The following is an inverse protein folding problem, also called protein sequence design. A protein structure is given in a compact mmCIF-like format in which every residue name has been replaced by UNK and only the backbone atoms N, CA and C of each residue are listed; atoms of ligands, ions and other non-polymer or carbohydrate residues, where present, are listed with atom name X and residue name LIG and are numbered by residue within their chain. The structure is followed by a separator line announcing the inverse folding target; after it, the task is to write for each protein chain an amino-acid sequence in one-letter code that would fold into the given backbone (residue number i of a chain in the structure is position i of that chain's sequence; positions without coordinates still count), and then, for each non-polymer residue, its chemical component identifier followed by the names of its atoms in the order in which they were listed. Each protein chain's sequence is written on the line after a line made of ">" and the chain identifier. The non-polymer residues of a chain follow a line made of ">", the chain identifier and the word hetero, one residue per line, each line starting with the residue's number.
data_IF_650760824585
#
_entry.id   IF_650760824585
#
_cell.length_a   1.000
_cell.length_b   1.000
_cell.length_c   1.000
_cell.angle_alpha   90.00
_cell.angle_beta   90.00
_cell.angle_gamma   90.00
#
_symmetry.space_group_name_H-M   'P 1'
#
loop_
_entity.id
_entity.type
_entity.pdbx_description
1 polymer ?
#
# COMPACT_ATOMS: atom_id res chain seq x y z
N UNK A 1 7.73 34.66 -15.32
CA UNK A 1 8.27 33.92 -15.68
C UNK A 1 7.77 32.21 -15.51
N UNK A 2 7.22 31.83 -16.35
CA UNK A 2 6.68 30.43 -16.22
C UNK A 2 7.62 29.50 -17.39
N UNK A 3 8.69 28.88 -16.90
CA UNK A 3 9.73 28.23 -17.38
C UNK A 3 8.99 27.25 -17.90
N UNK A 4 9.59 26.61 -19.09
CA UNK A 4 8.81 25.99 -20.02
C UNK A 4 8.69 24.27 -19.55
N UNK A 5 7.72 23.47 -18.27
CA UNK A 5 8.19 22.70 -17.83
C UNK A 5 7.75 21.39 -18.52
N UNK A 6 7.68 21.57 -19.66
CA UNK A 6 7.86 20.57 -21.12
C UNK A 6 9.34 20.36 -21.15
N UNK A 7 9.59 20.89 -21.34
CA UNK A 7 11.28 20.89 -21.63
C UNK A 7 12.16 20.23 -20.70
N UNK A 8 11.55 19.61 -19.67
CA UNK A 8 12.66 18.92 -18.99
C UNK A 8 13.20 17.40 -19.42
N UNK A 9 14.23 16.91 -20.01
CA UNK A 9 14.45 15.88 -20.23
C UNK A 9 14.06 14.19 -19.46
N UNK A 10 13.55 14.37 -18.49
CA UNK A 10 12.57 13.10 -17.63
C UNK A 10 11.67 13.02 -18.28
N UNK A 11 10.76 14.27 -18.42
CA UNK A 11 9.07 14.54 -18.87
C UNK A 11 9.00 13.73 -20.57
N UNK A 12 10.17 14.25 -21.30
CA UNK A 12 10.36 13.55 -22.24
C UNK A 12 10.83 11.98 -22.45
N UNK A 13 11.30 11.41 -21.59
CA UNK A 13 11.60 10.08 -21.59
C UNK A 13 10.61 9.64 -21.38
N UNK A 14 9.79 9.96 -19.83
CA UNK A 14 8.50 9.65 -20.05
C UNK A 14 7.50 9.08 -21.06
N UNK A 15 7.59 10.64 -21.29
CA UNK A 15 6.71 10.51 -22.95
C UNK A 15 6.66 9.40 -23.78
N UNK A 16 8.31 9.65 -24.25
CA UNK A 16 8.63 8.24 -24.77
C UNK A 16 8.60 6.91 -24.63
N UNK A 17 8.80 6.66 -23.14
CA UNK A 17 8.10 5.10 -23.08
C UNK A 17 6.68 5.05 -22.85
N UNK A 18 5.98 5.57 -22.95
CA UNK A 18 4.75 5.88 -22.99
C UNK A 18 4.47 5.97 -24.43
N UNK A 19 4.68 6.11 -24.97
CA UNK A 19 4.63 6.33 -26.48
C UNK A 19 5.13 4.86 -27.00
N UNK A 20 5.92 4.02 -26.88
CA UNK A 20 6.56 3.41 -27.41
C UNK A 20 5.69 2.02 -27.10
N UNK A 21 5.35 2.36 -25.39
CA UNK A 21 4.40 1.07 -25.22
C UNK A 21 3.04 0.86 -25.65
N UNK A 22 2.61 2.23 -25.74
CA UNK A 22 0.94 1.67 -26.67
C UNK A 22 0.89 1.75 -27.80
N UNK A 23 2.03 1.98 -28.92
CA UNK A 23 1.54 2.32 -30.03
C UNK A 23 2.59 1.04 -30.75
N UNK A 24 3.76 0.54 -30.50
CA UNK A 24 4.86 -0.86 -30.88
C UNK A 24 2.71 -2.09 -30.64
N UNK A 25 2.96 -3.18 -31.74
CA UNK A 25 2.03 -3.85 -31.77
C UNK A 25 2.82 -4.76 -30.95
N UNK A 26 1.55 -5.82 -29.87
CA UNK A 26 2.03 -6.49 -29.21
C UNK A 26 2.60 -7.76 -30.01
N UNK A 27 2.23 -8.14 -30.81
CA UNK A 27 1.85 -9.63 -31.98
C UNK A 27 2.91 -9.84 -32.44
N UNK A 28 4.14 -9.30 -32.22
CA UNK A 28 5.31 -9.06 -33.01
C UNK A 28 6.45 -10.07 -32.65
N UNK A 29 6.83 -10.69 -31.37
CA UNK A 29 7.35 -11.95 -30.65
C UNK A 29 7.97 -11.75 -29.11
N UNK A 30 7.96 -12.85 -28.69
CA UNK A 30 8.28 -12.79 -27.10
C UNK A 30 9.72 -11.94 -26.51
N UNK A 31 10.34 -11.60 -27.62
CA UNK A 31 11.23 -10.38 -26.75
C UNK A 31 10.80 -9.29 -27.30
N UNK A 32 10.17 -8.47 -27.68
CA UNK A 32 9.13 -7.39 -28.02
C UNK A 32 8.33 -7.26 -26.55
N UNK A 33 7.72 -8.50 -26.24
CA UNK A 33 6.91 -8.30 -24.77
C UNK A 33 8.17 -8.19 -23.61
N UNK A 34 9.13 -8.56 -24.24
CA UNK A 34 10.21 -8.62 -22.42
C UNK A 34 10.53 -6.97 -23.12
N UNK A 35 10.80 -6.97 -23.79
CA UNK A 35 11.49 -5.32 -23.96
C UNK A 35 10.36 -4.44 -23.22
N UNK A 36 9.03 -4.88 -23.90
CA UNK A 36 7.75 -3.63 -23.15
C UNK A 36 8.01 -3.85 -22.00
N UNK A 37 8.21 -5.11 -21.34
CA UNK A 37 7.52 -5.02 -19.68
C UNK A 37 8.87 -4.59 -18.78
N UNK A 38 10.04 -4.26 -19.56
CA UNK A 38 11.38 -3.55 -19.15
C UNK A 38 11.07 -2.20 -19.18
N UNK A 39 10.80 -1.48 -20.14
CA UNK A 39 10.05 -0.45 -20.35
C UNK A 39 9.04 -0.23 -19.76
N UNK A 40 8.41 -0.77 -19.22
CA UNK A 40 7.15 -0.17 -17.95
C UNK A 40 7.45 -0.44 -16.72
N UNK A 41 8.90 -1.06 -16.62
CA UNK A 41 9.13 -1.08 -14.40
C UNK A 41 10.13 -0.03 -14.53
N UNK A 42 10.84 0.64 -16.43
CA UNK A 42 11.40 1.35 -16.23
C UNK A 42 11.22 3.05 -15.91
N UNK A 43 9.70 2.84 -16.77
CA UNK A 43 8.50 4.16 -16.62
C UNK A 43 8.02 4.24 -15.05
N UNK A 44 7.91 3.12 -14.45
CA UNK A 44 7.17 2.95 -12.93
C UNK A 44 8.34 3.11 -12.03
N UNK A 45 9.58 3.28 -12.27
CA UNK A 45 10.97 3.78 -11.82
C UNK A 45 11.14 5.35 -11.59
N UNK A 46 11.15 5.34 -12.87
CA UNK A 46 11.21 7.07 -13.02
C UNK A 46 9.82 7.72 -12.06
N UNK A 47 8.59 7.16 -12.17
CA UNK A 47 7.57 7.48 -11.36
C UNK A 47 7.88 7.76 -9.81
N UNK A 48 8.33 6.56 -9.45
CA UNK A 48 8.94 6.63 -8.16
C UNK A 48 9.59 7.88 -7.53
N UNK A 49 10.60 7.77 -8.81
CA UNK A 49 12.00 8.97 -7.94
C UNK A 49 11.66 10.53 -8.68
N UNK A 50 10.88 10.60 -9.17
CA UNK A 50 10.34 11.97 -9.37
C UNK A 50 10.09 12.79 -8.35
N UNK A 51 10.84 13.76 -8.15
CA UNK A 51 10.37 14.70 -6.39
C UNK A 51 9.43 15.61 -6.85
N UNK A 52 8.83 15.76 -8.04
CA UNK A 52 8.02 17.01 -8.34
C UNK A 52 6.91 16.53 -8.55
N UNK A 53 5.73 16.73 -8.34
CA UNK A 53 4.13 16.62 -9.06
C UNK A 53 4.60 16.14 -10.86
N UNK A 54 4.56 15.38 -11.15
CA UNK A 54 4.28 15.06 -12.85
C UNK A 54 3.73 16.00 -13.32
N UNK A 55 3.33 16.28 -14.39
CA UNK A 55 2.41 17.54 -14.88
C UNK A 55 1.26 16.61 -15.31
N UNK A 56 0.09 17.45 -15.18
CA UNK A 56 -1.39 16.52 -15.44
C UNK A 56 -1.33 16.39 -17.15
N UNK A 57 -0.08 16.77 -17.98
CA UNK A 57 -0.48 16.05 -19.21
C UNK A 57 0.26 14.72 -19.35
N UNK A 58 0.90 14.28 -18.77
CA UNK A 58 2.10 13.39 -18.74
C UNK A 58 1.63 12.34 -17.71
N UNK A 59 0.53 12.30 -16.65
CA UNK A 59 -0.69 11.50 -16.12
C UNK A 59 -1.22 10.52 -17.18
N UNK A 60 -2.23 11.57 -17.57
CA UNK A 60 -3.18 10.99 -18.84
C UNK A 60 -2.60 9.85 -19.86
N UNK A 61 -1.42 10.52 -20.36
CA UNK A 61 -0.69 9.18 -21.16
C UNK A 61 -0.20 7.80 -20.45
N UNK A 62 0.06 8.34 -18.90
CA UNK A 62 0.69 7.23 -17.96
C UNK A 62 -0.52 6.07 -17.92
N UNK A 63 -1.91 6.58 -17.76
CA UNK A 63 -3.06 6.01 -17.59
C UNK A 63 -3.92 5.56 -19.07
N UNK A 64 -3.56 6.11 -20.69
CA UNK A 64 -3.61 5.12 -21.57
C UNK A 64 -2.74 4.30 -21.51
N UNK A 65 -1.54 4.07 -20.85
CA UNK A 65 -0.67 2.84 -21.36
C UNK A 65 -1.23 1.63 -19.98
N UNK A 66 -2.23 1.91 -18.90
CA UNK A 66 -3.07 0.82 -18.47
C UNK A 66 -3.92 0.42 -18.95
N UNK A 67 -4.38 0.72 -19.85
CA UNK A 67 -5.68 0.63 -21.27
C UNK A 67 -4.86 -1.09 -21.57
N UNK A 68 -3.24 -0.78 -21.48
CA UNK A 68 -2.85 -1.73 -23.02
C UNK A 68 -2.97 -3.33 -21.98
N UNK A 69 -3.35 -3.20 -20.66
CA UNK A 69 -3.70 -4.58 -20.14
C UNK A 69 -5.42 -4.78 -20.81
N UNK A 70 -6.00 -3.96 -21.43
CA UNK A 70 -6.81 -4.80 -22.44
C UNK A 70 -6.82 -5.28 -23.26
N UNK A 71 -5.40 -4.98 -24.08
CA UNK A 71 -5.05 -5.55 -24.90
C UNK A 71 -4.28 -7.11 -25.14
N UNK A 72 -3.59 -7.05 -24.02
CA UNK A 72 -2.92 -8.16 -23.33
C UNK A 72 -3.20 -8.57 -21.77
N UNK A 73 -4.34 -9.01 -21.18
CA UNK A 73 -4.91 -9.45 -20.15
C UNK A 73 -3.54 -9.99 -19.30
N UNK A 74 -2.71 -10.93 -20.23
CA UNK A 74 -2.06 -12.10 -19.72
C UNK A 74 -0.38 -10.96 -18.81
N UNK A 75 -0.55 -9.94 -18.96
CA UNK A 75 0.31 -8.85 -18.50
C UNK A 75 -0.36 -8.07 -17.47
N UNK A 76 -1.28 -8.24 -17.27
CA UNK A 76 -2.13 -7.65 -15.82
C UNK A 76 -1.45 -7.99 -14.78
N UNK A 77 -1.26 -9.40 -14.38
CA UNK A 77 -0.46 -9.42 -12.97
C UNK A 77 0.75 -8.98 -13.10
N UNK A 78 1.94 -8.82 -14.29
CA UNK A 78 2.83 -8.32 -13.93
C UNK A 78 2.80 -6.68 -13.56
N UNK A 79 1.97 -6.04 -14.41
CA UNK A 79 1.69 -4.36 -14.44
C UNK A 79 1.52 -4.39 -12.72
N UNK A 80 0.64 -4.94 -12.06
CA UNK A 80 -0.09 -4.70 -10.72
C UNK A 80 1.07 -5.03 -9.74
N UNK A 81 1.84 -6.24 -10.29
CA UNK A 81 3.05 -6.33 -8.98
C UNK A 81 4.32 -5.16 -8.94
N UNK A 82 4.28 -4.72 -9.96
CA UNK A 82 5.19 -3.15 -10.54
C UNK A 82 4.37 -2.17 -9.80
N UNK A 83 3.65 -1.80 -9.72
CA UNK A 83 2.87 -0.95 -9.08
C UNK A 83 3.03 -1.05 -7.88
N UNK A 84 2.19 -2.34 -7.18
CA UNK A 84 2.77 -2.60 -6.05
C UNK A 84 4.48 -2.63 -5.36
N UNK A 85 5.00 -2.90 -6.28
CA UNK A 85 6.39 -2.78 -5.62
C UNK A 85 7.07 -1.46 -5.67
N UNK A 86 6.18 -0.48 -6.68
CA UNK A 86 6.86 0.99 -6.86
C UNK A 86 5.64 1.69 -6.10
N UNK A 87 4.77 1.60 -5.23
CA UNK A 87 4.34 2.46 -4.61
C UNK A 87 4.60 3.96 -3.53
N UNK A 88 3.59 4.68 -4.37
CA UNK A 88 4.01 5.73 -3.17
C UNK A 88 3.85 6.20 -2.22
N UNK A 89 4.82 6.59 -0.81
CA UNK A 89 4.51 6.74 0.12
C UNK A 89 4.65 7.87 1.22
N UNK A 90 4.87 8.86 0.18
CA UNK A 90 5.34 10.46 0.37
C UNK A 90 4.58 11.36 0.09
N UNK A 91 3.29 11.12 -1.28
CA UNK A 91 2.78 11.43 -2.17
C UNK A 91 0.88 11.28 -2.05
N UNK A 92 0.34 11.39 -0.76
CA UNK A 92 -0.76 10.90 -1.15
C UNK A 92 -2.06 11.45 -2.79
N UNK A 93 -1.36 12.71 -3.22
CA UNK A 93 -2.13 12.69 -4.60
C UNK A 93 -2.11 11.63 -5.52
N UNK A 94 -0.59 11.16 -5.57
CA UNK A 94 -0.12 9.90 -6.23
C UNK A 94 -0.94 8.59 -5.78
N UNK A 95 -1.04 8.61 -4.51
CA UNK A 95 -1.63 7.35 -3.89
C UNK A 95 -3.42 7.00 -4.40
N UNK A 96 -3.93 8.06 -4.29
CA UNK A 96 -5.15 8.65 -4.74
C UNK A 96 -5.16 8.12 -6.59
N UNK A 97 -4.37 8.29 -7.16
CA UNK A 97 -4.71 7.79 -8.63
C UNK A 97 -4.38 6.66 -8.62
N UNK A 98 -3.61 6.28 -8.11
CA UNK A 98 -2.60 4.95 -8.32
C UNK A 98 -3.69 3.92 -7.87
N UNK A 99 -4.58 4.25 -6.86
CA UNK A 99 -5.74 3.46 -6.17
C UNK A 99 -6.90 3.69 -7.33
N UNK A 100 -7.38 4.54 -8.00
CA UNK A 100 -8.36 4.18 -8.98
C UNK A 100 -7.65 3.76 -10.16
N UNK A 101 -6.63 3.88 -10.85
CA UNK A 101 -5.88 3.45 -11.62
C UNK A 101 -6.05 1.54 -11.17
N UNK A 102 -5.51 1.06 -9.83
CA UNK A 102 -5.48 -0.37 -9.49
C UNK A 102 -7.27 -1.04 -9.99
N UNK A 103 -8.10 -0.24 -9.45
CA UNK A 103 -9.57 -0.23 -9.70
C UNK A 103 -9.78 -0.63 -11.00
N UNK A 104 -9.92 0.20 -12.13
CA UNK A 104 -10.19 -0.22 -13.56
C UNK A 104 -8.99 -1.36 -14.40
N UNK A 105 -7.39 -1.08 -13.31
CA UNK A 105 -6.68 -2.54 -13.98
C UNK A 105 -7.44 -3.89 -13.52
N UNK A 106 -8.29 -4.25 -12.34
CA UNK A 106 -8.92 -5.33 -11.55
C UNK A 106 -10.28 -5.67 -12.80
N UNK A 107 -10.24 -4.80 -13.31
CA UNK A 107 -11.38 -4.96 -14.62
C UNK A 107 -11.26 -5.71 -15.55
N UNK A 108 -9.76 -5.30 -16.09
CA UNK A 108 -9.55 -6.00 -17.30
C UNK A 108 -8.13 -6.75 -17.03
N UNK A 109 -8.23 -7.74 -15.66
CA UNK A 109 -7.10 -8.67 -15.77
C UNK A 109 -8.04 -9.52 -16.05
N UNK A 110 -7.14 -10.69 -16.14
CA UNK A 110 -7.55 -12.27 -16.75
C UNK A 110 -7.73 -12.95 -15.33
N UNK A 111 -9.00 -13.46 -14.88
CA UNK A 111 -9.47 -14.12 -13.62
C UNK A 111 -8.65 -14.77 -13.22
N UNK A 112 -7.86 -15.58 -13.90
CA UNK A 112 -7.17 -16.85 -13.45
C UNK A 112 -5.76 -16.27 -12.69
N UNK A 113 -5.49 -15.12 -13.06
CA UNK A 113 -5.02 -14.56 -11.71
C UNK A 113 -5.08 -13.62 -10.61
N UNK A 114 -6.48 -13.68 -10.44
CA UNK A 114 -7.37 -13.44 -9.43
C UNK A 114 -6.37 -13.87 -8.25
N UNK A 115 -6.51 -15.09 -7.74
CA UNK A 115 -6.46 -16.18 -6.73
C UNK A 115 -4.81 -15.38 -6.58
N UNK A 116 -3.49 -14.83 -7.43
CA UNK A 116 -2.42 -14.50 -7.41
C UNK A 116 -2.28 -13.08 -6.61
N UNK A 117 -3.49 -12.46 -6.73
CA UNK A 117 -3.09 -11.07 -6.95
C UNK A 117 -3.91 -10.24 -6.00
N UNK A 118 -4.64 -11.29 -5.58
CA UNK A 118 -6.01 -10.91 -4.43
C UNK A 118 -5.30 -10.59 -2.94
N UNK A 119 -4.41 -11.25 -2.63
CA UNK A 119 -3.49 -10.64 -1.80
C UNK A 119 -3.26 -9.97 -1.14
N UNK A 120 -1.94 -9.33 -2.26
CA UNK A 120 -0.82 -8.27 -2.64
C UNK A 120 -1.95 -6.99 -2.75
N UNK A 121 -3.00 -7.11 -3.52
CA UNK A 121 -3.74 -5.83 -3.57
C UNK A 121 -4.41 -5.70 -2.26
N UNK A 122 -5.58 -6.48 -1.94
CA UNK A 122 -5.80 -5.91 -0.60
C UNK A 122 -5.20 -5.38 0.53
N UNK A 123 -4.11 -6.19 0.49
CA UNK A 123 -3.02 -5.80 1.23
C UNK A 123 -2.54 -4.56 1.47
N UNK A 124 -2.37 -4.08 0.42
CA UNK A 124 -2.38 -2.38 -0.30
C UNK A 124 -3.30 -1.33 -0.29
N UNK A 125 -4.39 -1.92 -0.81
CA UNK A 125 -5.71 -1.10 -0.49
C UNK A 125 -6.00 -1.10 1.65
N UNK A 126 -5.99 -2.17 2.21
CA UNK A 126 -5.87 -1.94 3.29
C UNK A 126 -5.18 -0.90 4.21
N UNK A 127 -3.91 -1.06 3.74
CA UNK A 127 -2.85 0.37 3.92
C UNK A 127 -3.44 1.68 3.95
N UNK A 128 -3.72 1.72 2.73
CA UNK A 128 -4.53 3.13 2.15
C UNK A 128 -5.80 3.46 2.97
N UNK A 129 -6.94 2.55 2.86
CA UNK A 129 -8.00 2.58 3.76
C UNK A 129 -7.36 2.88 5.61
N UNK A 130 -6.29 2.57 6.00
CA UNK A 130 -5.22 3.27 7.13
C UNK A 130 -5.03 4.27 7.50
N UNK A 131 -5.45 4.75 6.06
CA UNK A 131 -4.17 6.39 5.78
C UNK A 131 -4.83 7.40 6.63
N UNK A 132 -3.57 8.23 7.44
CA UNK A 132 -3.91 9.50 7.94
C UNK A 132 -4.67 10.41 7.42
N UNK A 133 -4.48 10.17 5.89
CA UNK A 133 -5.01 11.07 4.67
C UNK A 133 -6.50 10.85 4.36
N UNK A 134 -7.26 11.56 4.89
CA UNK A 134 -8.62 11.13 4.44
C UNK A 134 -9.13 11.41 3.29
N UNK A 135 -8.29 11.43 2.12
CA UNK A 135 -8.77 11.46 0.39
C UNK A 135 -8.26 9.63 0.00
N UNK A 136 -7.03 9.35 0.52
CA UNK A 136 -6.70 8.31 0.62
C UNK A 136 -7.46 7.38 0.56
N UNK A 137 -7.88 7.25 1.87
CA UNK A 137 -8.76 6.03 3.08
C UNK A 137 -10.18 6.31 2.32
N UNK A 138 -10.41 7.39 1.89
CA UNK A 138 -11.84 7.60 1.08
C UNK A 138 -11.81 7.00 -0.30
N UNK A 139 -11.07 7.36 -0.81
CA UNK A 139 -10.68 6.33 -2.52
C UNK A 139 -10.63 4.74 -2.29
N UNK A 140 -9.87 4.37 -1.21
CA UNK A 140 -9.53 3.39 -0.63
C UNK A 140 -10.56 2.34 -0.15
N UNK A 141 -11.58 2.97 0.63
CA UNK A 141 -12.44 2.57 0.83
C UNK A 141 -13.72 2.12 -0.51
N UNK A 142 -14.01 3.25 -1.54
CA UNK A 142 -14.67 3.31 -2.66
C UNK A 142 -14.43 1.79 -3.62
N UNK A 143 -13.20 1.53 -3.27
CA UNK A 143 -12.37 0.37 -3.73
C UNK A 143 -13.39 -0.79 -4.32
N UNK A 144 -14.22 -0.79 -2.72
CA UNK A 144 -14.98 -2.32 -2.41
C UNK A 144 -16.81 -2.02 -3.37
N UNK A 145 -17.10 -1.00 -3.80
CA UNK A 145 -18.59 -0.88 -4.75
C UNK A 145 -18.11 -2.11 -6.33
N UNK A 146 -16.90 -2.22 -6.33
CA UNK A 146 -16.60 -2.32 -7.49
C UNK A 146 -16.60 -4.37 -7.84
N UNK A 147 -17.53 -4.58 -8.51
CA UNK A 147 -18.00 -5.91 -8.22
C UNK A 147 -16.82 -6.82 -8.80
N UNK A 148 -16.18 -6.17 -9.26
CA UNK A 148 -14.92 -7.20 -9.83
C UNK A 148 -13.76 -7.54 -8.87
N UNK A 149 -13.77 -6.00 -8.32
CA UNK A 149 -12.84 -6.13 -6.62
C UNK A 149 -13.10 -7.08 -5.77
N UNK A 150 -14.68 -7.10 -5.73
CA UNK A 150 -15.05 -7.96 -4.29
C UNK A 150 -14.69 -9.06 -5.14
N UNK A 151 -15.03 -9.94 -6.17
CA UNK A 151 -14.85 -11.03 -6.66
C UNK A 151 -13.46 -11.54 -6.53
N UNK A 152 -12.47 -10.48 -6.96
CA UNK A 152 -11.07 -10.84 -7.39
C UNK A 152 -10.73 -11.07 -5.70
N UNK A 153 -11.24 -10.40 -4.47
CA UNK A 153 -10.70 -10.45 -3.32
C UNK A 153 -11.30 -12.07 -2.68
N UNK A 154 -12.71 -12.11 -2.90
CA UNK A 154 -12.95 -13.46 -2.78
C UNK A 154 -12.65 -14.92 -3.44
N UNK A 155 -11.25 -14.58 -4.38
CA UNK A 155 -10.95 -15.80 -4.83
C UNK A 155 -9.56 -16.10 -4.14
N UNK A 156 -9.05 -15.36 -2.68
CA UNK A 156 -8.38 -15.91 -1.68
C UNK A 156 -8.90 -15.56 -0.32
N UNK A 157 -9.87 -15.82 -0.25
CA UNK A 157 -10.90 -15.02 1.31
C UNK A 157 -10.14 -15.31 2.49
N UNK A 158 -9.93 -17.00 2.66
CA UNK A 158 -9.18 -17.26 3.39
C UNK A 158 -7.61 -16.25 3.96
N UNK A 159 -6.98 -16.09 3.08
CA UNK A 159 -5.81 -15.20 3.26
C UNK A 159 -6.42 -13.86 3.01
N UNK A 160 -6.82 -13.42 2.21
CA UNK A 160 -7.50 -11.59 2.36
C UNK A 160 -8.36 -10.96 3.39
N UNK A 161 -9.48 -12.10 4.10
CA UNK A 161 -10.11 -11.83 4.89
C UNK A 161 -8.91 -11.43 6.49
N UNK A 162 -8.34 -12.30 7.46
CA UNK A 162 -7.84 -11.41 8.44
C UNK A 162 -7.08 -10.27 8.00
N UNK A 163 -6.50 -10.12 6.73
CA UNK A 163 -5.90 -8.76 6.66
C UNK A 163 -6.92 -7.47 6.82
N UNK A 164 -8.03 -7.47 6.07
CA UNK A 164 -8.96 -6.87 5.68
C UNK A 164 -9.50 -6.07 6.98
N UNK A 165 -10.52 -7.17 7.54
CA UNK A 165 -10.81 -7.42 8.71
C UNK A 165 -9.77 -6.77 9.90
N UNK A 166 -8.62 -6.99 9.89
CA UNK A 166 -7.99 -6.63 11.07
C UNK A 166 -7.38 -4.78 10.56
N UNK A 167 -7.86 -4.27 9.52
CA UNK A 167 -7.72 -3.27 8.55
C UNK A 167 -8.49 -2.57 9.02
N UNK A 168 -9.80 -3.19 8.76
CA UNK A 168 -11.38 -2.20 8.97
C UNK A 168 -11.24 -1.92 10.29
N UNK A 169 -11.53 -2.98 11.20
CA UNK A 169 -11.66 -3.01 12.83
C UNK A 169 -10.27 -1.96 13.20
N UNK A 170 -8.95 -1.65 13.07
CA UNK A 170 -8.18 -0.99 12.93
C UNK A 170 -8.44 0.23 13.03
N UNK A 171 -9.08 0.85 11.64
CA UNK A 171 -9.64 1.81 11.20
C UNK A 171 -10.97 2.75 12.02
N UNK A 172 -11.92 1.51 12.34
CA UNK A 172 -12.78 1.99 13.64
C UNK A 172 -11.63 2.73 14.70
N UNK A 173 -11.26 1.94 15.08
CA UNK A 173 -10.84 2.23 16.34
C UNK A 173 -9.91 3.57 16.42
N UNK A 174 -9.38 4.10 15.14
CA UNK A 174 -8.00 4.87 15.45
C UNK A 174 -8.30 6.06 14.51
N UNK A 175 -9.05 5.74 13.43
CA UNK A 175 -8.74 6.82 12.41
C UNK A 175 -9.54 8.05 13.19
N UNK A 176 -9.29 9.47 12.50
CA UNK A 176 -9.89 10.44 12.89
C UNK A 176 -11.06 11.17 12.38
N UNK A 177 -11.51 10.81 11.13
CA UNK A 177 -12.50 11.20 10.13
C UNK A 177 -13.59 10.48 10.59
N UNK A 178 -14.54 10.62 11.14
CA UNK A 178 -15.85 10.55 11.33
C UNK A 178 -16.20 9.62 10.18
N UNK A 179 -16.25 10.24 8.84
CA UNK A 179 -16.82 10.11 7.44
C UNK A 179 -16.10 8.70 7.30
N UNK A 180 -15.20 8.84 7.55
CA UNK A 180 -14.14 7.70 6.88
C UNK A 180 -14.46 6.43 7.89
N UNK A 181 -14.76 6.58 9.07
CA UNK A 181 -15.56 5.47 9.53
C UNK A 181 -16.56 5.09 9.15
N UNK A 182 -17.75 6.05 8.97
CA UNK A 182 -18.81 5.93 8.19
C UNK A 182 -19.09 4.92 7.34
N UNK A 183 -17.81 5.28 6.42
CA UNK A 183 -17.54 4.33 5.02
C UNK A 183 -16.91 3.16 5.16
N UNK A 184 -16.65 3.07 6.59
CA UNK A 184 -15.38 1.64 6.83
C UNK A 184 -16.79 1.06 7.67
N UNK A 185 -17.59 1.58 8.47
CA UNK A 185 -18.75 0.53 8.67
C UNK A 185 -19.47 -0.29 7.60
N UNK A 186 -20.26 0.54 6.55
CA UNK A 186 -20.75 0.29 5.68
C UNK A 186 -19.97 -0.96 4.60
N UNK A 187 -18.46 -0.87 4.63
CA UNK A 187 -17.95 -1.87 3.86
C UNK A 187 -18.08 -3.29 4.74
N UNK A 188 -17.50 -2.53 6.14
CA UNK A 188 -17.48 -4.11 7.07
C UNK A 188 -18.89 -4.74 7.28
N UNK A 189 -20.00 -4.22 6.92
CA UNK A 189 -21.21 -4.76 7.00
C UNK A 189 -21.43 -5.47 5.86
N UNK A 190 -21.51 -4.71 4.53
CA UNK A 190 -21.38 -5.60 3.32
C UNK A 190 -20.48 -6.89 3.69
N UNK A 191 -18.90 -6.96 4.39
CA UNK A 191 -18.34 -7.78 3.99
C UNK A 191 -18.68 -9.35 5.50
N UNK A 192 -19.57 -8.65 6.55
CA UNK A 192 -20.03 -9.73 7.47
C UNK A 192 -21.43 -10.07 7.07
N UNK A 193 -22.11 -9.69 6.14
CA UNK A 193 -23.31 -10.35 5.39
C UNK A 193 -22.38 -11.19 3.74
N UNK A 194 -21.40 -10.85 3.23
CA UNK A 194 -21.05 -12.14 2.75
C UNK A 194 -20.07 -13.32 3.30
N UNK A 195 -19.84 -13.01 3.90
CA UNK A 195 -18.88 -14.13 4.96
C UNK A 195 -18.52 -14.04 6.55
N UNK A 196 -19.74 -14.20 6.84
CA UNK A 196 -20.37 -14.01 8.77
C UNK A 196 -19.26 -14.91 9.20
N UNK A 197 -19.14 -16.07 9.22
CA UNK A 197 -18.51 -17.30 9.39
C UNK A 197 -16.93 -16.77 9.85
N UNK A 198 -16.28 -16.17 8.86
CA UNK A 198 -14.96 -16.25 8.47
C UNK A 198 -14.72 -14.90 9.50
N UNK A 199 -15.42 -13.88 9.00
CA UNK A 199 -15.42 -12.63 9.54
C UNK A 199 -15.83 -12.83 11.48
N UNK A 200 -16.12 -13.62 11.89
CA UNK A 200 -16.59 -14.29 13.28
C UNK A 200 -15.19 -14.25 13.83
N UNK A 201 -14.34 -15.40 13.34
CA UNK A 201 -13.34 -16.17 13.31
C UNK A 201 -12.35 -15.36 13.32
N UNK A 202 -12.29 -13.96 12.01
CA UNK A 202 -10.81 -13.60 12.30
C UNK A 202 -10.77 -12.23 13.64
N UNK A 203 -12.03 -11.56 13.97
CA UNK A 203 -12.00 -10.91 15.21
C UNK A 203 -11.82 -11.98 16.11
N UNK A 204 -12.46 -13.09 16.62
CA UNK A 204 -11.93 -13.66 17.93
C UNK A 204 -10.17 -14.09 17.45
N UNK A 205 -9.32 -14.01 16.43
CA UNK A 205 -8.26 -14.04 16.19
C UNK A 205 -7.69 -12.89 16.26
N UNK A 206 -8.10 -11.93 15.82
CA UNK A 206 -7.40 -10.03 16.21
C UNK A 206 -7.43 -10.45 17.95
N UNK A 207 -8.67 -10.67 18.38
CA UNK A 207 -8.79 -10.35 20.13
C UNK A 207 -7.54 -11.35 20.80
N UNK A 208 -7.73 -12.31 19.95
CA UNK A 208 -6.63 -13.31 20.57
C UNK A 208 -4.99 -12.73 20.35
N UNK A 209 -4.78 -12.19 19.44
CA UNK A 209 -3.43 -11.69 19.00
C UNK A 209 -3.15 -9.99 19.94
N UNK A 210 -4.27 -9.58 20.10
CA UNK A 210 -4.26 -7.78 20.96
C UNK A 210 -3.72 -8.50 22.27
N UNK A 211 -4.65 -9.66 22.72
CA UNK A 211 -4.26 -9.76 24.41
C UNK A 211 -3.30 -10.93 24.10
N UNK A 212 -2.69 -11.33 23.68
CA UNK A 212 -0.97 -11.62 23.62
C UNK A 212 0.15 -10.48 23.90
N UNK A 213 -0.16 -9.56 22.51
CA UNK A 213 0.99 -8.87 22.54
C UNK A 213 0.60 -7.61 23.66
N UNK A 214 -0.23 -7.33 24.24
CA UNK A 214 -0.56 -6.84 25.89
C UNK A 214 -0.14 -7.75 26.81
N UNK A 215 0.05 -8.88 26.83
CA UNK A 215 0.97 -9.11 27.92
C UNK A 215 2.34 -9.80 27.61
N UNK A 216 2.83 -9.81 26.36
CA UNK A 216 4.27 -9.44 25.80
C UNK A 216 4.97 -7.90 26.47
N UNK A 217 3.74 -6.62 26.13
CA UNK A 217 4.65 -5.69 26.69
C UNK A 217 4.45 -5.23 28.04
N UNK A 218 3.91 -5.85 29.11
CA UNK A 218 3.69 -5.44 30.30
C UNK A 218 5.12 -6.60 30.79
N UNK A 219 4.90 -7.79 30.00
CA UNK A 219 6.58 -8.49 30.70
C UNK A 219 7.78 -7.34 29.85
N UNK A 220 7.83 -6.74 29.08
CA UNK A 220 8.85 -5.87 28.73
C UNK A 220 8.82 -4.78 29.51
N UNK A 221 7.69 -3.63 29.97
CA UNK A 221 7.67 -3.12 31.13
C UNK A 221 8.49 -3.72 32.51
N UNK A 222 8.11 -4.96 33.03
CA UNK A 222 8.24 -5.36 33.84
C UNK A 222 9.91 -5.96 33.85
N UNK A 223 10.65 -6.05 32.59
CA UNK A 223 11.96 -6.05 31.86
C UNK A 223 12.90 -4.45 32.38
N UNK A 224 12.33 -3.65 31.75
CA UNK A 224 12.79 -2.43 31.82
C UNK A 224 12.92 -1.65 32.97
N UNK A 225 11.61 -2.20 34.07
CA UNK A 225 12.02 -1.70 35.57
C UNK A 225 12.74 -2.08 36.12
N UNK A 226 13.32 -3.68 35.85
CA UNK A 226 14.09 -4.11 36.40
C UNK A 226 15.64 -3.79 36.07
N UNK A 227 15.69 -3.39 34.96
CA UNK A 227 16.78 -2.64 34.39
C UNK A 227 16.97 -1.66 34.55
N UNK A 228 16.23 -0.50 34.97
CA UNK A 228 16.23 1.09 35.19
C UNK A 228 17.04 1.16 36.88
N UNK A 229 16.23 -0.34 38.16
CA UNK A 229 15.90 -0.31 39.30
C UNK A 229 17.89 -0.45 39.58
N UNK A 230 17.66 -1.63 38.36
CA UNK A 230 19.87 -2.20 38.31
C UNK A 230 20.38 -1.08 38.18
N UNK A 231 20.43 -0.23 37.16
CA UNK A 231 20.91 0.77 36.74
C UNK A 231 21.09 2.07 38.14
N UNK A 232 19.87 2.38 39.06
CA UNK A 232 20.02 3.06 39.49
C UNK A 232 21.04 2.86 40.83
N UNK A 233 21.00 1.73 40.96
CA UNK A 233 21.58 0.87 42.07
C UNK A 233 22.84 0.79 41.78
N UNK A 234 23.25 0.60 40.88
CA UNK A 234 25.11 0.89 39.90
C UNK A 234 25.44 2.21 40.15
N UNK A 235 24.82 3.63 39.80
CA UNK A 235 25.36 4.54 40.29
C UNK A 235 25.46 4.90 41.18
N UNK A 236 25.00 4.37 42.42
CA UNK A 236 25.07 4.76 43.91
C UNK A 236 26.35 3.73 44.28
N UNK A 237 27.07 2.79 43.75
CA UNK A 237 28.42 2.40 43.56
C UNK A 237 29.49 3.07 43.33
N UNK A 238 29.25 4.25 41.82
CA UNK A 238 29.80 4.80 41.53
C UNK A 238 30.01 5.98 42.12
N UNK A 239 29.70 6.60 43.27
CA UNK A 239 30.49 7.83 43.85
C UNK A 239 31.96 7.75 43.38
N UNK A 240 32.26 8.51 42.76
CA UNK A 240 34.04 9.14 42.87
C UNK A 240 34.38 8.92 43.85
N UNK A 241 35.60 8.29 44.43
CA UNK A 241 36.33 8.97 45.49
C UNK A 241 37.19 9.72 45.24
N UNK A 242 36.58 10.80 45.59
CA UNK A 242 37.29 11.99 45.41
C UNK A 242 38.50 12.19 46.35
N UNK A 243 39.69 11.42 45.88
CA UNK A 243 40.76 11.92 46.50
C UNK A 243 41.30 13.50 46.38
N UNK A 244 40.80 14.03 47.67
CA UNK A 244 41.30 15.12 47.74
C UNK A 244 42.88 15.34 47.89
N UNK A 245 43.74 15.71 46.55
CA UNK A 245 45.35 15.80 46.97
C UNK A 245 45.17 17.44 47.32
N UNK A 246 45.82 17.79 48.65
CA UNK A 246 46.39 18.98 49.15
C UNK A 246 47.02 18.78 48.70
N UNK A 247 47.50 20.08 47.46
CA UNK A 247 48.92 20.73 47.41
C UNK A 247 49.20 21.86 48.28
N UNK A 248 50.52 21.04 48.78
CA UNK A 248 51.09 21.93 49.49
C UNK A 248 52.09 23.51 48.60
#
# INVERSE_FOLDING_TARGET
>A
MAEDCLSNPKNEEILYLITYCTFTDPSKSPSQQDLKRLKLIQLLSLIKTSKHPLHAQILSPLFSMLSFVQKEPALGGVVVRGVLKYWPVTNCQKEVLLVGELEELVENIDPEQYKKLALPLCTQITKCLNSWNSQVAERALYVWNNEQFVKMALQATEDVFPVIVEGMEKNLKWHWSKSIKQLTENVKAMLEEMEPGLYTQCLMRLEFHESAALQEEKKREEKWERIELAAAKNQFLQQPNCIYVSSF
#
